data_IF_928519598467
#
_entry.id   IF_928519598467
#
_cell.length_a   1.000
_cell.length_b   1.000
_cell.length_c   1.000
_cell.angle_alpha   90.00
_cell.angle_beta   90.00
_cell.angle_gamma   90.00
#
_symmetry.space_group_name_H-M   'P 1'
#
loop_
_entity.id
_entity.type
_entity.pdbx_description
1 polymer ?
#
# COMPACT_ATOMS: atom_id res chain seq x y z
N UNK A 1 -10.56 4.01 10.48
CA UNK A 1 -10.33 2.30 10.79
C UNK A 1 -8.73 2.43 10.44
N UNK A 2 -8.04 1.41 11.46
CA UNK A 2 -6.69 2.07 10.61
C UNK A 2 -6.11 0.26 10.21
N UNK A 3 -6.17 -0.05 8.96
CA UNK A 3 -5.56 -1.40 8.85
C UNK A 3 -4.18 -1.12 8.72
N UNK A 4 -3.79 -2.59 8.99
CA UNK A 4 -2.10 -2.91 8.72
C UNK A 4 -1.94 -2.98 7.20
N UNK A 5 -2.47 -2.13 6.34
CA UNK A 5 -1.82 -1.70 4.96
C UNK A 5 -0.61 -1.26 5.17
N UNK A 6 0.70 -2.27 4.84
CA UNK A 6 2.23 -2.00 4.94
C UNK A 6 2.54 -1.50 4.05
N UNK A 7 2.19 -2.69 2.69
CA UNK A 7 2.53 -2.23 1.22
C UNK A 7 1.42 -2.93 0.11
N UNK A 8 2.04 -2.79 -0.98
CA UNK A 8 1.49 -3.06 -1.98
C UNK A 8 2.02 -4.10 -2.87
N UNK A 9 3.22 -4.52 -2.52
CA UNK A 9 4.13 -5.74 -2.58
C UNK A 9 3.78 -7.09 -1.82
N UNK A 10 3.46 -8.04 -2.74
CA UNK A 10 3.01 -9.56 -2.15
C UNK A 10 4.71 -10.22 -1.41
N UNK A 11 6.01 -9.66 -2.07
CA UNK A 11 7.30 -10.10 -1.54
C UNK A 11 7.65 -9.30 -0.47
N UNK A 12 6.98 -8.18 -0.20
CA UNK A 12 7.75 -7.72 1.66
C UNK A 12 6.41 -7.98 2.24
N UNK A 13 5.29 -7.88 1.55
CA UNK A 13 4.27 -8.84 2.52
C UNK A 13 4.64 -10.76 3.35
N UNK A 14 5.00 -11.15 2.48
CA UNK A 14 5.66 -12.34 3.17
C UNK A 14 7.05 -12.12 3.74
N UNK A 15 8.12 -11.38 3.56
CA UNK A 15 8.75 -11.07 4.32
C UNK A 15 8.75 -10.39 5.63
N UNK A 16 7.37 -9.67 6.24
CA UNK A 16 7.29 -9.33 7.07
C UNK A 16 5.77 -10.21 7.98
N UNK A 17 5.60 -11.37 7.31
CA UNK A 17 4.93 -12.72 8.07
C UNK A 17 3.49 -12.06 8.30
N UNK A 18 3.14 -11.28 7.00
CA UNK A 18 1.85 -10.72 7.00
C UNK A 18 0.31 -11.40 6.81
N UNK A 19 0.57 -12.29 6.38
CA UNK A 19 -0.58 -14.06 5.74
C UNK A 19 -1.56 -12.67 4.58
N UNK A 20 -0.83 -11.90 4.02
CA UNK A 20 -1.92 -11.22 2.80
C UNK A 20 -0.95 -10.70 1.49
N UNK A 21 -1.90 -10.69 0.69
CA UNK A 21 -0.90 -10.27 0.07
C UNK A 21 -0.97 -8.59 -0.99
N UNK A 22 -0.82 -8.29 -1.70
CA UNK A 22 -0.84 -6.73 -1.87
C UNK A 22 -2.26 -6.01 -2.41
N UNK A 23 -2.96 -7.27 -3.53
CA UNK A 23 -4.52 -7.19 -3.80
C UNK A 23 -5.21 -7.45 -2.64
N UNK A 24 -5.06 -8.18 -1.40
CA UNK A 24 -6.30 -8.18 -0.39
C UNK A 24 -5.97 -6.47 0.14
N UNK A 25 -4.43 -6.16 0.49
CA UNK A 25 -4.32 -4.71 0.62
C UNK A 25 -5.33 -3.77 -0.03
N UNK A 26 -4.71 -3.72 -1.54
CA UNK A 26 -5.80 -2.36 -2.29
C UNK A 26 -7.42 -2.90 -2.41
N UNK A 27 -7.81 -4.25 -2.65
CA UNK A 27 -9.32 -4.72 -2.31
C UNK A 27 -10.03 -4.15 -0.81
N UNK A 28 -8.85 -4.11 0.46
CA UNK A 28 -9.32 -3.82 1.56
C UNK A 28 -9.66 -1.90 1.43
N UNK A 29 -8.89 -1.45 1.03
CA UNK A 29 -8.99 0.41 0.69
C UNK A 29 -10.17 0.15 -0.51
N UNK A 30 -10.35 -0.31 -0.92
CA UNK A 30 -11.57 0.05 -2.39
C UNK A 30 -12.71 -0.22 -1.57
N UNK A 31 -13.09 -1.63 -0.80
CA UNK A 31 -14.25 -1.71 0.00
C UNK A 31 -14.09 -0.78 1.25
N UNK A 32 -13.31 -0.40 1.91
CA UNK A 32 -13.33 0.80 3.09
C UNK A 32 -14.18 1.96 2.17
N UNK A 33 -13.38 2.57 1.44
CA UNK A 33 -13.70 3.58 0.67
C UNK A 33 -15.33 3.62 -0.40
N UNK A 34 -15.91 2.08 -0.34
CA UNK A 34 -17.03 2.12 -0.90
C UNK A 34 -18.22 1.75 0.18
N UNK A 35 -17.71 1.58 1.30
CA UNK A 35 -18.81 1.32 2.54
C UNK A 35 -18.24 2.70 3.50
N UNK A 36 -18.08 4.23 3.19
CA UNK A 36 -17.73 4.91 3.44
C UNK A 36 -17.12 5.39 4.86
N UNK A 37 -16.23 4.34 5.15
CA UNK A 37 -15.12 4.12 5.84
C UNK A 37 -13.74 4.42 5.45
N UNK A 38 -13.30 5.89 6.14
CA UNK A 38 -12.22 6.30 6.30
C UNK A 38 -10.97 5.13 6.14
N UNK A 39 -9.69 4.64 5.70
CA UNK A 39 -8.72 4.02 5.83
C UNK A 39 -7.51 4.86 6.10
N UNK A 40 -7.36 4.77 7.74
CA UNK A 40 -5.94 5.38 8.03
C UNK A 40 -4.95 4.48 7.96
N UNK A 41 -3.77 4.37 7.33
CA UNK A 41 -2.93 3.56 7.38
C UNK A 41 -1.33 3.97 6.54
N UNK A 42 -0.20 3.31 6.76
CA UNK A 42 1.01 3.54 6.28
C UNK A 42 1.53 2.86 5.22
N UNK A 43 2.44 3.76 4.50
CA UNK A 43 3.25 2.55 3.44
C UNK A 43 4.69 2.45 4.53
N UNK A 44 5.05 1.32 4.67
CA UNK A 44 6.77 0.73 5.13
C UNK A 44 7.40 0.54 3.75
N UNK A 45 8.90 1.40 4.18
CA UNK A 45 9.75 0.77 3.25
C UNK A 45 11.28 0.35 3.67
N UNK A 46 12.00 0.18 3.07
CA UNK A 46 13.51 -0.38 3.44
C UNK A 46 13.71 -1.60 4.40
N UNK A 47 12.67 -2.91 4.41
CA UNK A 47 12.44 -4.11 4.89
C UNK A 47 14.03 -4.81 4.46
N UNK A 48 14.36 -5.49 5.63
CA UNK A 48 15.69 -6.45 4.98
C UNK A 48 15.25 -7.58 3.79
N UNK A 49 15.61 -7.74 2.58
CA UNK A 49 15.48 -8.63 1.20
C UNK A 49 14.56 -7.86 0.33
N UNK A 50 14.01 -6.42 1.01
CA UNK A 50 13.53 -5.64 0.03
C UNK A 50 13.60 -5.50 -1.63
N UNK A 51 14.93 -5.44 -1.47
CA UNK A 51 15.91 -4.98 -2.43
C UNK A 51 16.21 -6.23 -3.24
N UNK A 52 16.48 -7.47 -2.99
CA UNK A 52 16.60 -8.74 -3.61
C UNK A 52 15.53 -9.06 -4.56
N UNK A 53 14.49 -8.38 -4.57
CA UNK A 53 12.85 -8.70 -5.74
C UNK A 53 12.94 -7.28 -6.19
N UNK A 54 13.88 -6.49 -6.88
CA UNK A 54 13.85 -5.24 -7.36
C UNK A 54 12.50 -5.71 -9.18
N UNK A 55 12.25 -6.40 -9.45
CA UNK A 55 11.09 -6.20 -10.76
C UNK A 55 9.78 -6.59 -9.60
N UNK A 56 9.81 -7.06 -8.57
CA UNK A 56 8.47 -6.71 -7.56
C UNK A 56 8.36 -5.37 -7.29
N UNK A 57 9.48 -4.73 -7.02
CA UNK A 57 9.48 -3.65 -6.34
C UNK A 57 8.73 -2.38 -7.55
N UNK A 58 9.64 -2.77 -8.74
CA UNK A 58 9.03 -1.75 -9.76
C UNK A 58 7.71 -2.24 -10.83
N UNK A 59 7.30 -3.70 -10.23
CA UNK A 59 6.28 -3.72 -10.45
C UNK A 59 4.94 -2.91 -9.44
N UNK A 60 4.97 -2.59 -8.06
CA UNK A 60 4.74 -2.35 -7.34
C UNK A 60 4.46 -0.69 -7.55
N UNK A 61 5.67 0.45 -8.06
CA UNK A 61 5.76 1.02 -8.33
C UNK A 61 4.79 1.83 -9.73
N UNK A 62 4.89 0.65 -11.12
CA UNK A 62 4.22 0.95 -11.89
C UNK A 62 2.50 0.84 -11.55
N UNK A 63 1.85 0.35 -10.28
CA UNK A 63 0.41 0.03 -9.58
C UNK A 63 0.71 1.65 -8.96
N UNK A 64 1.48 2.10 -8.35
CA UNK A 64 0.49 3.33 -7.68
C UNK A 64 0.55 4.51 -7.89
N UNK A 65 0.21 4.90 -9.18
CA UNK A 65 -0.37 5.40 -10.19
C UNK A 65 -2.00 4.89 -10.51
N UNK A 66 -2.47 3.86 -10.92
CA UNK A 66 -3.57 3.09 -10.78
C UNK A 66 -4.75 3.58 -9.44
N UNK A 67 -3.72 3.82 -8.11
CA UNK A 67 -4.05 3.80 -6.93
C UNK A 67 -4.45 4.97 -6.14
N UNK A 68 -4.06 5.97 -7.60
CA UNK A 68 -3.95 7.58 -6.79
C UNK A 68 -5.19 7.98 -6.28
N UNK A 69 -6.74 7.19 -7.05
CA UNK A 69 -7.96 8.09 -7.04
C UNK A 69 -8.40 7.52 -5.34
N UNK A 70 -7.60 7.06 -4.66
CA UNK A 70 -8.08 6.13 -3.50
C UNK A 70 -7.56 7.01 -2.33
N UNK A 71 -7.71 6.63 -1.09
CA UNK A 71 -7.08 7.48 0.34
C UNK A 71 -5.76 7.05 0.00
N UNK A 72 -4.74 8.41 0.17
CA UNK A 72 -3.47 8.12 0.40
C UNK A 72 -2.58 7.88 1.68
N UNK A 73 -1.79 6.97 2.26
CA UNK A 73 -1.33 6.35 3.15
C UNK A 73 -1.15 8.10 3.88
N UNK A 74 -1.27 8.02 5.76
CA UNK A 74 -0.83 8.80 6.26
C UNK A 74 0.22 8.92 6.34
N UNK A 75 1.69 7.94 6.05
CA UNK A 75 2.68 8.50 6.12
C UNK A 75 3.26 7.45 5.16
N UNK A 76 4.68 7.30 4.73
CA UNK A 76 5.85 6.60 4.20
C UNK A 76 6.74 6.88 5.08
N UNK A 77 7.10 5.46 6.24
CA UNK A 77 8.14 5.01 6.95
C UNK A 77 9.16 4.58 6.75
N UNK A 78 9.99 4.30 6.89
CA UNK A 78 11.17 3.69 7.16
C UNK A 78 10.41 2.39 8.24
N UNK A 79 11.30 1.20 7.59
CA UNK A 79 10.99 0.07 8.69
C UNK A 79 11.59 -0.02 10.24
N UNK A 80 10.74 0.06 10.74
CA UNK A 80 11.47 0.16 12.46
C UNK A 80 11.11 -1.74 12.99
N UNK A 81 12.12 -1.75 14.04
CA UNK A 81 12.46 -3.01 14.65
C UNK A 81 11.68 -3.27 16.55
N UNK A 82 10.29 -3.00 16.14
CA UNK A 82 9.26 -3.31 17.05
C UNK A 82 9.80 -4.74 17.78
N UNK A 83 9.95 -4.35 19.04
CA UNK A 83 9.57 -5.73 19.78
C UNK A 83 8.62 -6.96 19.58
N UNK A 84 8.70 -8.19 20.01
CA UNK A 84 7.50 -9.01 19.48
C UNK A 84 7.45 -9.02 18.05
N UNK A 85 7.93 -8.46 17.16
CA UNK A 85 8.01 -8.59 15.48
C UNK A 85 9.19 -9.84 15.10
N UNK A 86 8.91 -10.28 14.18
CA UNK A 86 9.87 -11.63 13.23
C UNK A 86 10.74 -11.12 13.36
N UNK A 87 10.83 -9.41 13.00
CA UNK A 87 12.47 -8.47 12.94
C UNK A 87 13.05 -8.82 14.08
N UNK A 88 12.74 -8.61 15.04
CA UNK A 88 13.44 -8.37 16.21
C UNK A 88 13.52 -9.97 17.39
N UNK A 89 12.49 -10.80 16.70
CA UNK A 89 12.48 -11.95 17.47
C UNK A 89 13.67 -13.30 16.91
N UNK A 90 13.72 -13.00 15.54
CA UNK A 90 14.66 -13.78 14.50
C UNK A 90 15.40 -12.60 13.65
N UNK A 91 16.28 -12.20 14.41
CA UNK A 91 17.00 -11.15 13.64
C UNK A 91 18.06 -11.27 12.86
N UNK A 92 18.54 -12.98 13.19
CA UNK A 92 19.59 -13.41 12.33
C UNK A 92 19.25 -13.70 10.95
N UNK A 93 17.70 -14.15 10.55
CA UNK A 93 17.11 -14.65 9.61
C UNK A 93 17.01 -13.67 8.84
N UNK A 94 17.49 -12.38 9.26
CA UNK A 94 17.14 -10.96 8.51
C UNK A 94 18.31 -10.66 8.08
N UNK A 95 19.38 -11.03 8.78
CA UNK A 95 20.83 -10.20 8.53
C UNK A 95 21.26 -9.83 9.49
N UNK A 96 21.30 -9.97 10.70
CA UNK A 96 21.44 -9.01 11.87
C UNK A 96 22.88 -9.75 12.16
N UNK A 97 23.68 -9.13 11.85
CA UNK A 97 25.36 -9.68 12.67
C UNK A 97 25.76 -9.72 13.99
N UNK A 98 24.94 -9.17 14.36
CA UNK A 98 24.78 -9.05 16.09
C UNK A 98 23.31 -9.40 17.21
N UNK A 99 23.31 -9.27 18.24
CA UNK A 99 22.10 -8.83 19.00
C UNK A 99 21.37 -7.55 18.82
N UNK A 100 20.58 -7.34 18.58
CA UNK A 100 19.92 -5.96 18.68
C UNK A 100 20.28 -4.80 20.04
N UNK A 101 20.24 -4.28 19.63
CA UNK A 101 20.45 -3.12 20.93
C UNK A 101 18.97 -2.22 21.27
N UNK A 102 18.71 -1.81 22.02
CA UNK A 102 17.27 -1.09 22.66
C UNK A 102 17.40 0.48 21.76
N UNK A 103 16.72 1.35 21.40
CA UNK A 103 16.81 2.52 20.50
C UNK A 103 17.42 3.29 21.80
N UNK A 104 18.20 4.31 20.86
CA UNK A 104 18.71 5.33 22.02
C UNK A 104 17.43 6.21 22.64
N UNK A 105 16.28 6.63 22.45
CA UNK A 105 15.83 7.07 23.18
C UNK A 105 15.12 6.30 24.40
N UNK A 106 15.02 5.29 24.59
CA UNK A 106 14.87 4.83 25.86
C UNK A 106 16.31 4.99 27.15
N UNK A 107 17.15 5.65 26.49
CA UNK A 107 18.09 6.21 28.09
C UNK A 107 17.95 7.28 28.41
N UNK A 108 16.58 7.69 27.97
CA UNK A 108 15.84 8.92 28.82
C UNK A 108 15.13 8.47 30.07
N UNK A 109 14.25 7.07 29.49
CA UNK A 109 13.17 6.36 30.17
C UNK A 109 13.97 6.30 31.91
N UNK A 110 15.05 5.82 32.26
CA UNK A 110 15.54 5.77 33.46
C UNK A 110 17.23 6.19 33.61
N UNK A 111 17.70 6.73 34.82
CA UNK A 111 18.76 6.86 34.80
C UNK A 111 19.51 5.88 35.40
N UNK A 112 20.69 5.96 35.16
CA UNK A 112 21.90 4.59 34.90
C UNK A 112 21.90 4.39 36.10
N UNK A 113 21.74 5.21 37.33
CA UNK A 113 21.91 4.19 38.65
C UNK A 113 20.67 3.50 39.30
N UNK A 114 19.34 3.76 38.42
CA UNK A 114 18.36 2.87 38.79
C UNK A 114 18.31 1.61 37.79
N UNK A 115 18.93 1.48 36.58
CA UNK A 115 19.15 0.30 35.86
C UNK A 115 20.36 -0.22 36.39
N UNK A 116 21.28 0.38 37.30
CA UNK A 116 22.38 -0.22 37.62
C UNK A 116 21.95 -1.30 38.94
N UNK A 117 21.09 -0.25 39.35
CA UNK A 117 20.74 -1.19 41.35
C UNK A 117 19.31 -2.15 40.63
N UNK A 118 18.66 -2.47 39.78
CA UNK A 118 17.71 -2.89 39.31
C UNK A 118 18.26 -4.31 38.80
N UNK A 119 19.36 -4.12 38.01
CA UNK A 119 20.22 -5.00 37.10
C UNK A 119 19.64 -5.20 35.51
N UNK A 120 18.91 -4.23 34.63
CA UNK A 120 18.35 -4.16 33.67
C UNK A 120 18.92 -3.67 32.78
N UNK A 121 19.16 -3.88 31.40
CA UNK A 121 19.40 -3.27 30.03
C UNK A 121 18.26 -2.76 29.36
N UNK A 122 18.77 -1.26 28.42
CA UNK A 122 17.70 -1.13 27.96
C UNK A 122 16.85 -1.87 26.94
N UNK A 123 17.51 -3.23 26.53
CA UNK A 123 16.96 -4.65 25.92
C UNK A 123 15.76 -5.04 26.70
N UNK A 124 15.70 -4.68 28.37
CA UNK A 124 14.78 -5.71 28.96
C UNK A 124 13.33 -4.81 29.11
N UNK A 125 13.27 -3.44 28.85
CA UNK A 125 12.04 -2.63 28.74
C UNK A 125 11.56 -1.99 27.00
N UNK A 126 12.47 -1.72 26.53
CA UNK A 126 12.72 -1.14 25.07
C UNK A 126 11.74 -2.04 23.89
N UNK A 127 10.21 -0.77 23.87
CA UNK A 127 9.91 -1.64 22.60
C UNK A 127 10.50 -1.26 21.13
N UNK A 128 10.93 -0.67 20.79
CA UNK A 128 11.96 -0.32 19.74
C UNK A 128 13.27 -0.45 19.53
N UNK A 129 13.94 -1.20 19.36
CA UNK A 129 15.21 -1.54 19.11
C UNK A 129 16.04 -0.40 17.80
N UNK A 130 17.22 -0.31 18.34
CA UNK A 130 17.87 0.00 16.73
C UNK A 130 17.93 -0.85 15.59
N UNK A 131 17.70 -0.11 14.66
CA UNK A 131 17.70 -0.68 13.37
C UNK A 131 19.03 -0.73 12.60
N UNK A 132 19.64 -2.18 12.45
CA UNK A 132 20.90 -2.56 11.63
C UNK A 132 20.66 -2.84 10.49
N UNK A 133 19.00 -2.45 9.76
CA UNK A 133 19.08 -2.58 8.31
C UNK A 133 18.74 -1.51 7.93
N UNK A 134 19.54 -0.33 8.17
CA UNK A 134 19.54 0.65 7.74
C UNK A 134 20.27 1.23 6.40
N UNK A 135 21.51 0.62 6.07
CA UNK A 135 22.47 0.36 4.95
C UNK A 135 21.72 -0.12 4.08
N UNK A 136 21.67 0.13 2.64
CA UNK A 136 21.44 -0.63 1.56
C UNK A 136 21.94 0.77 0.24
N UNK A 137 22.77 -0.33 -0.62
CA UNK A 137 23.64 0.32 -1.67
C UNK A 137 22.75 1.75 -2.98
N UNK A 138 23.53 2.24 -3.82
CA UNK A 138 22.98 3.64 -4.82
C UNK A 138 21.64 3.12 -5.14
N UNK A 139 21.44 1.98 -5.87
CA UNK A 139 20.51 1.28 -6.62
C UNK A 139 19.27 1.15 -5.86
N UNK A 140 19.46 0.31 -4.56
CA UNK A 140 18.23 0.62 -3.45
C UNK A 140 17.53 2.26 -3.10
N UNK A 141 18.65 2.85 -3.03
CA UNK A 141 18.37 4.59 -2.77
C UNK A 141 17.53 5.31 -3.73
N UNK A 142 18.01 4.53 -5.31
CA UNK A 142 16.85 5.10 -6.30
C UNK A 142 15.74 4.45 -6.35
N UNK A 143 15.37 3.41 -5.88
CA UNK A 143 14.12 2.62 -5.73
C UNK A 143 13.47 3.33 -4.89
N UNK A 144 13.76 3.84 -3.53
CA UNK A 144 13.03 4.45 -2.03
C UNK A 144 12.97 5.82 -2.75
N UNK A 145 13.49 6.76 -3.56
CA UNK A 145 13.47 7.75 -3.69
C UNK A 145 12.25 7.78 -4.96
N UNK A 146 12.37 7.09 -5.79
CA UNK A 146 10.93 6.82 -7.10
C UNK A 146 9.47 6.78 -6.10
N UNK A 147 10.03 5.64 -5.28
CA UNK A 147 8.52 5.34 -4.00
C UNK A 147 8.08 6.55 -3.18
N UNK A 148 8.81 7.29 -2.94
CA UNK A 148 9.01 8.40 -2.19
C UNK A 148 8.37 9.66 -3.16
N UNK A 149 8.44 9.70 -4.24
CA UNK A 149 8.13 10.82 -5.75
C UNK A 149 6.55 10.34 -5.93
N UNK A 150 6.67 9.27 -5.81
CA UNK A 150 4.97 8.71 -6.32
C UNK A 150 4.37 8.97 -4.90
N UNK A 151 4.61 8.40 -3.85
CA UNK A 151 4.04 8.75 -2.54
C UNK A 151 3.30 10.41 -2.73
N UNK A 152 4.27 11.49 -2.73
CA UNK A 152 4.37 12.77 -2.31
C UNK A 152 3.42 12.99 -3.85
N UNK A 153 3.82 12.63 -4.84
CA UNK A 153 2.55 12.82 -5.86
C UNK A 153 1.20 12.44 -6.07
N UNK A 154 0.66 11.28 -5.29
CA UNK A 154 -0.46 10.62 -4.64
C UNK A 154 -1.08 12.09 -3.84
N UNK A 155 -0.54 12.33 -2.67
CA UNK A 155 -1.25 12.93 -1.85
C UNK A 155 -1.05 14.57 -2.08
N UNK A 156 -0.57 15.30 -3.45
CA UNK A 156 -0.50 16.36 -3.72
C UNK A 156 -1.92 16.11 -4.92
N UNK A 157 -2.19 14.93 -5.91
CA UNK A 157 -3.44 14.93 -6.84
C UNK A 157 -4.79 14.89 -5.57
N UNK A 158 -4.62 14.17 -4.81
CA UNK A 158 -5.65 13.77 -3.45
C UNK A 158 -5.97 15.24 -3.12
N UNK A 159 -4.85 16.27 -2.87
CA UNK A 159 -5.60 17.47 -1.66
C UNK A 159 -5.84 18.35 -2.75
N UNK A 160 -5.72 18.61 -4.33
CA UNK A 160 -6.33 19.18 -5.05
C UNK A 160 -7.83 18.60 -5.06
N UNK A 161 -8.43 17.55 -4.86
CA UNK A 161 -9.86 17.57 -4.50
C UNK A 161 -10.51 17.17 -5.80
N UNK A 162 -9.46 17.12 -7.62
CA UNK A 162 -10.10 16.58 -8.66
C UNK A 162 -10.28 15.41 -9.08
N UNK A 163 -9.32 14.40 -8.16
CA UNK A 163 -8.77 12.87 -8.58
C UNK A 163 -9.96 12.22 -8.34
N UNK A 164 -10.68 11.76 -9.46
CA UNK A 164 -11.53 10.18 -9.60
C UNK A 164 -11.50 9.31 -10.37
N UNK A 165 -11.78 7.97 -9.86
CA UNK A 165 -12.00 6.99 -10.63
C UNK A 165 -13.46 6.63 -10.39
N UNK A 166 -14.58 7.05 -11.04
CA UNK A 166 -15.67 6.32 -10.66
C UNK A 166 -16.64 5.22 -11.61
N UNK A 167 -17.72 5.01 -11.65
CA UNK A 167 -18.91 4.07 -12.11
C UNK A 167 -20.25 4.59 -11.92
N UNK A 168 -20.85 4.47 -12.61
CA UNK A 168 -22.51 4.70 -12.42
C UNK A 168 -23.10 3.40 -13.56
N UNK A 169 -24.07 2.86 -13.11
CA UNK A 169 -24.55 2.15 -14.20
C UNK A 169 -25.80 2.04 -13.87
N UNK A 170 -26.59 1.55 -14.64
CA UNK A 170 -28.08 1.47 -14.62
C UNK A 170 -28.80 -0.37 -15.05
N UNK A 171 -27.52 -1.01 -14.53
CA UNK A 171 -27.63 -2.19 -15.03
C UNK A 171 -27.93 -2.85 -16.34
N UNK A 172 -27.64 -2.46 -17.10
CA UNK A 172 -27.65 -2.79 -18.23
C UNK A 172 -26.04 -1.97 -19.50
N UNK A 173 -25.89 -0.91 -19.04
CA UNK A 173 -25.06 -0.61 -19.48
C UNK A 173 -23.97 0.54 -17.98
N UNK A 174 -22.43 0.42 -17.92
CA UNK A 174 -21.77 1.02 -17.22
C UNK A 174 -21.02 2.41 -17.78
N UNK A 175 -21.22 3.32 -17.41
CA UNK A 175 -20.07 4.36 -17.50
C UNK A 175 -18.90 4.81 -16.07
N UNK A 176 -17.89 4.36 -17.05
CA UNK A 176 -16.41 4.79 -16.01
C UNK A 176 -15.94 6.51 -16.63
N UNK A 177 -15.50 7.18 -15.07
CA UNK A 177 -14.94 8.35 -15.35
C UNK A 177 -13.57 8.16 -14.71
N UNK A 178 -12.31 8.31 -15.60
CA UNK A 178 -11.37 8.50 -15.00
C UNK A 178 -10.84 9.88 -15.16
N UNK A 179 -10.05 10.45 -13.95
CA UNK A 179 -9.19 11.72 -14.67
C UNK A 179 -8.10 11.21 -13.63
N UNK A 180 -7.54 10.16 -13.37
CA UNK A 180 -6.38 10.13 -12.62
C UNK A 180 -5.14 10.03 -13.65
N UNK A 181 -5.06 10.19 -14.64
CA UNK A 181 -3.55 10.18 -15.65
C UNK A 181 -3.89 11.77 -16.26
N UNK A 182 -4.88 12.56 -16.19
CA UNK A 182 -4.97 14.11 -17.41
C UNK A 182 -5.61 14.87 -16.66
N UNK A 183 -5.48 15.91 -17.13
CA UNK A 183 -6.82 16.74 -16.67
C UNK A 183 -8.42 17.04 -17.21
N UNK A 184 -7.88 16.06 -18.30
CA UNK A 184 -9.39 16.08 -18.75
C UNK A 184 -9.94 14.64 -18.64
N UNK A 185 -10.87 14.63 -18.32
CA UNK A 185 -12.22 13.11 -17.77
C UNK A 185 -12.22 12.82 -19.34
N UNK A 186 -11.88 11.06 -18.85
CA UNK A 186 -11.99 10.21 -19.84
C UNK A 186 -13.40 9.44 -19.26
N UNK A 187 -14.12 9.39 -20.27
CA UNK A 187 -15.86 8.41 -20.25
C UNK A 187 -15.79 7.58 -21.13
N UNK A 188 -15.67 6.11 -20.27
CA UNK A 188 -15.69 4.94 -21.14
C UNK A 188 -17.02 3.98 -20.78
N UNK A 189 -18.00 3.51 -21.89
CA UNK A 189 -19.05 2.82 -22.00
C UNK A 189 -18.74 1.50 -21.97
N UNK A 190 -19.17 1.10 -21.11
CA UNK A 190 -19.14 -0.77 -20.91
C UNK A 190 -20.91 -1.34 -21.39
N UNK A 191 -20.48 -2.56 -21.37
CA UNK A 191 -22.30 -3.86 -22.05
C UNK A 191 -22.14 -4.38 -20.38
N UNK A 192 -23.81 -5.10 -20.78
CA UNK A 192 -24.16 -5.82 -19.85
C UNK A 192 -22.94 -7.01 -19.08
N UNK A 193 -22.37 -7.56 -19.96
CA UNK A 193 -21.37 -8.52 -19.89
C UNK A 193 -20.26 -8.16 -18.55
N UNK A 194 -19.58 -6.59 -18.99
CA UNK A 194 -18.70 -6.13 -18.16
C UNK A 194 -19.65 -5.89 -16.81
N UNK A 195 -20.59 -5.29 -16.96
CA UNK A 195 -21.64 -5.09 -15.47
C UNK A 195 -21.47 -6.22 -14.77
N UNK A 196 -21.51 -7.67 -15.08
CA UNK A 196 -21.72 -8.94 -14.76
C UNK A 196 -20.09 -8.94 -14.16
N UNK A 197 -19.36 -8.67 -14.92
CA UNK A 197 -17.61 -9.27 -13.99
C UNK A 197 -17.45 -8.24 -13.18
N UNK A 198 -17.56 -7.01 -13.67
CA UNK A 198 -17.81 -5.99 -12.02
C UNK A 198 -18.40 -5.95 -10.95
N UNK A 199 -19.41 -6.78 -11.09
CA UNK A 199 -20.25 -7.10 -9.75
C UNK A 199 -19.61 -8.45 -9.28
N UNK A 200 -18.68 -9.33 -9.76
CA UNK A 200 -18.49 -10.95 -9.22
C UNK A 200 -16.96 -9.41 -8.52
N UNK A 201 -16.40 -8.94 -9.22
CA UNK A 201 -15.30 -8.12 -8.64
C UNK A 201 -15.53 -7.39 -7.33
N UNK A 202 -16.16 -6.97 -7.54
CA UNK A 202 -17.01 -5.89 -6.18
C UNK A 202 -17.49 -6.77 -5.09
N UNK A 203 -17.04 -8.33 -5.02
CA UNK A 203 -17.96 -9.22 -4.06
C UNK A 203 -16.71 -9.79 -3.37
N UNK A 204 -15.42 -9.95 -3.75
CA UNK A 204 -14.58 -10.37 -3.13
C UNK A 204 -13.34 -9.96 -4.02
N UNK A 205 -11.75 -9.96 -3.72
CA UNK A 205 -10.57 -10.62 -4.02
C UNK A 205 -10.63 -11.61 -4.42
N UNK A 206 -10.28 -11.75 -6.02
CA UNK A 206 -10.14 -12.92 -7.02
C UNK A 206 -8.92 -13.27 -7.76
N UNK A 207 -8.69 -14.53 -7.36
CA UNK A 207 -7.82 -14.82 -8.06
C UNK A 207 -8.15 -15.01 -10.37
N UNK A 208 -7.64 -14.48 -11.43
CA UNK A 208 -8.32 -14.40 -12.20
C UNK A 208 -8.85 -15.80 -12.67
N UNK A 209 -8.05 -17.07 -12.72
CA UNK A 209 -8.51 -18.13 -13.29
C UNK A 209 -9.89 -18.82 -12.26
N UNK A 210 -9.74 -18.50 -11.13
CA UNK A 210 -10.41 -18.82 -10.59
C UNK A 210 -12.46 -17.78 -10.91
N UNK A 211 -12.00 -16.91 -10.80
CA UNK A 211 -13.42 -16.19 -11.63
C UNK A 211 -13.43 -16.25 -12.42
N UNK A 212 -12.79 -16.70 -13.49
CA UNK A 212 -13.01 -17.19 -15.05
C UNK A 212 -13.86 -18.68 -15.14
N UNK A 213 -13.14 -19.57 -13.83
CA UNK A 213 -13.95 -20.51 -14.15
C UNK A 213 -15.58 -20.72 -13.36
N UNK A 214 -15.34 -19.96 -12.46
CA UNK A 214 -16.69 -19.88 -11.23
C UNK A 214 -17.86 -18.79 -12.26
N UNK A 215 -17.02 -17.76 -13.43
CA UNK A 215 -17.88 -17.24 -14.02
C UNK A 215 -19.04 -17.97 -14.87
N UNK A 216 -18.00 -19.29 -15.59
CA UNK A 216 -18.12 -19.91 -16.81
C UNK A 216 -19.34 -20.95 -16.34
N UNK A 217 -18.56 -21.34 -15.13
CA UNK A 217 -19.65 -22.71 -14.58
C UNK A 217 -21.53 -22.09 -14.19
N UNK A 218 -21.60 -20.83 -13.86
CA UNK A 218 -22.91 -20.14 -14.12
C UNK A 218 -23.87 -19.74 -15.01
N UNK A 219 -23.70 -20.48 -16.49
CA UNK A 219 -24.00 -20.58 -17.98
C UNK A 219 -24.15 -19.04 -18.30
N UNK A 220 -23.44 -18.15 -17.53
CA UNK A 220 -23.65 -16.78 -18.07
C UNK A 220 -22.98 -16.11 -19.44
N UNK A 221 -21.79 -16.19 -19.60
CA UNK A 221 -20.54 -16.27 -20.33
C UNK A 221 -19.63 -17.44 -20.44
N UNK A 222 -18.76 -17.24 -21.99
CA UNK A 222 -17.56 -18.13 -22.16
C UNK A 222 -16.93 -17.75 -21.25
N UNK A 223 -15.49 -18.69 -21.25
CA UNK A 223 -14.13 -18.55 -20.38
C UNK A 223 -13.42 -17.56 -21.39
N UNK A 224 -13.82 -17.51 -23.20
CA UNK A 224 -13.20 -16.53 -23.86
C UNK A 224 -13.66 -14.83 -23.70
N UNK A 225 -15.17 -14.92 -23.57
CA UNK A 225 -15.44 -13.39 -23.64
C UNK A 225 -15.31 -12.74 -21.82
N UNK A 226 -15.08 -13.64 -21.08
CA UNK A 226 -14.46 -12.81 -19.44
C UNK A 226 -13.51 -12.67 -19.55
N UNK A 227 -12.48 -12.99 -20.53
CA UNK A 227 -10.65 -13.01 -20.44
C UNK A 227 -10.86 -11.49 -21.52
N UNK A 228 -11.60 -11.52 -22.22
CA UNK A 228 -11.61 -10.26 -23.31
C UNK A 228 -12.63 -9.08 -22.52
N UNK A 229 -13.26 -9.29 -21.53
CA UNK A 229 -13.80 -8.06 -20.59
C UNK A 229 -12.51 -7.93 -19.89
N UNK A 230 -11.96 -8.73 -19.11
CA UNK A 230 -10.97 -8.46 -18.13
C UNK A 230 -9.70 -7.80 -18.83
N UNK A 231 -9.18 -7.86 -20.57
CA UNK A 231 -8.15 -7.30 -21.35
C UNK A 231 -8.23 -6.03 -21.75
N UNK A 232 -10.23 -5.77 -21.57
CA UNK A 232 -10.62 -4.38 -22.02
C UNK A 232 -10.38 -3.87 -20.23
N UNK A 233 -10.50 -4.15 -19.35
CA UNK A 233 -10.35 -3.21 -18.36
C UNK A 233 -9.03 -3.25 -17.42
N UNK A 234 -8.08 -4.01 -18.20
CA UNK A 234 -6.52 -4.16 -17.76
C UNK A 234 -5.98 -2.77 -18.85
N UNK A 235 -6.96 -2.90 -20.12
CA UNK A 235 -6.06 -2.03 -21.26
C UNK A 235 -6.72 -0.65 -21.00
N UNK A 236 -7.55 -0.43 -20.27
CA UNK A 236 -8.59 1.10 -19.83
C UNK A 236 -7.92 1.18 -17.69
N UNK A 237 -6.83 0.72 -17.46
CA UNK A 237 -6.08 0.68 -16.53
C UNK A 237 -7.22 0.45 -15.01
N UNK A 238 -8.46 -0.23 -15.20
CA UNK A 238 -9.42 0.15 -14.29
C UNK A 238 -9.18 -1.53 -13.27
N UNK A 239 -8.06 -2.77 -13.31
CA UNK A 239 -8.00 -3.19 -12.61
C UNK A 239 -6.32 -3.32 -12.26
N UNK A 240 -6.48 -3.30 -10.45
CA UNK A 240 -5.32 -3.40 -9.76
C UNK A 240 -4.87 -5.35 -10.25
N UNK A 241 -3.15 -5.14 -10.26
CA UNK A 241 -3.19 -7.02 -10.80
C UNK A 241 -1.89 -7.05 -10.01
N UNK A 242 -1.63 -8.40 -8.99
CA UNK A 242 0.05 -8.87 -8.96
C UNK A 242 -0.56 -10.14 -8.46
N UNK A 243 0.32 -11.12 -8.92
CA UNK A 243 0.55 -12.84 -8.92
C UNK A 243 -0.51 -13.43 -9.25
N UNK A 244 -1.37 -12.73 -10.35
CA UNK A 244 -2.69 -13.21 -10.82
C UNK A 244 -3.80 -13.34 -10.24
N UNK A 245 -3.69 -12.27 -9.33
CA UNK A 245 -4.95 -11.83 -8.37
C UNK A 245 -5.40 -10.42 -8.60
N UNK A 246 -6.85 -10.29 -8.98
CA UNK A 246 -7.04 -8.55 -9.62
C UNK A 246 -8.18 -7.99 -8.82
N UNK A 247 -8.57 -7.10 -8.96
CA UNK A 247 -8.89 -5.78 -7.17
C UNK A 247 -9.88 -5.02 -8.63
N UNK A 248 -10.99 -4.94 -8.74
CA UNK A 248 -11.75 -3.76 -9.68
C UNK A 248 -11.40 -2.13 -8.62
N UNK A 249 -11.10 -1.07 -9.61
CA UNK A 249 -10.43 0.30 -8.72
C UNK A 249 -11.74 1.04 -8.54
N UNK A 250 -12.27 1.30 -10.00
CA UNK A 250 -13.46 2.54 -9.59
C UNK A 250 -14.38 2.18 -8.57
N UNK A 251 -14.91 3.03 -8.28
CA UNK A 251 -15.70 2.95 -6.77
C UNK A 251 -17.18 4.12 -7.45
N UNK A 252 -18.30 3.28 -6.67
CA UNK A 252 -19.33 3.97 -7.15
C UNK A 252 -19.20 5.48 -7.34
N UNK A 253 -19.95 6.49 -8.30
CA UNK A 253 -19.76 7.74 -7.56
C UNK A 253 -20.37 8.51 -6.45
N UNK A 254 -21.29 8.00 -6.31
CA UNK A 254 -21.89 8.25 -4.61
C UNK A 254 -20.48 8.28 -3.47
N UNK A 255 -19.38 7.90 -3.90
CA UNK A 255 -18.21 7.32 -3.30
C UNK A 255 -17.60 8.95 -3.15
N UNK A 256 -17.44 10.11 -4.17
CA UNK A 256 -16.80 10.98 -4.49
C UNK A 256 -17.88 12.04 -4.47
N UNK A 257 -19.04 12.14 -4.16
CA UNK A 257 -20.25 13.12 -3.43
C UNK A 257 -20.45 13.44 -2.82
N UNK A 258 -20.15 12.71 -1.09
CA UNK A 258 -19.80 12.99 -0.44
C UNK A 258 -18.31 13.85 0.45
N UNK A 259 -18.92 14.49 1.65
CA UNK A 259 -17.69 15.16 1.89
C UNK A 259 -16.45 14.63 2.91
N UNK A 260 -16.75 13.31 3.42
CA UNK A 260 -16.28 13.09 4.48
C UNK A 260 -15.08 12.48 4.67
N UNK A 261 -14.35 11.73 3.30
CA UNK A 261 -12.94 12.06 3.12
C UNK A 261 -12.45 13.00 3.17
N UNK A 262 -12.28 13.87 2.11
CA UNK A 262 -11.81 15.07 1.97
C UNK A 262 -11.38 16.29 2.98
N UNK A 263 -12.27 16.15 3.67
CA UNK A 263 -12.33 16.85 5.24
C UNK A 263 -11.53 16.14 5.86
N UNK A 264 -11.42 15.22 6.09
CA UNK A 264 -10.12 14.67 7.00
C UNK A 264 -8.80 14.26 6.78
N UNK A 265 -8.36 14.14 5.64
CA UNK A 265 -7.28 14.66 4.97
C UNK A 265 -6.71 16.12 5.23
N UNK A 266 -7.28 16.85 5.61
CA UNK A 266 -7.38 18.48 5.60
C UNK A 266 -6.71 18.93 6.92
N UNK A 267 -7.64 17.80 7.66
CA UNK A 267 -7.58 18.45 9.43
C UNK A 267 -6.25 17.37 9.65
N UNK A 268 -6.17 16.14 9.34
CA UNK A 268 -4.94 15.20 9.89
C UNK A 268 -3.40 15.92 9.41
N UNK A 269 -3.53 16.47 8.28
CA UNK A 269 -2.17 17.24 8.10
C UNK A 269 -1.94 18.47 8.49
N UNK A 270 -2.49 18.75 9.33
CA UNK A 270 -2.31 20.10 10.03
C UNK A 270 -1.29 19.60 11.00
N UNK A 271 -1.51 18.34 11.81
CA UNK A 271 -1.04 18.08 13.01
C UNK A 271 -0.02 16.67 12.87
N UNK A 272 0.54 16.68 11.82
CA UNK A 272 1.86 15.61 11.39
C UNK A 272 2.91 16.05 10.82
N UNK A 273 3.06 17.47 10.55
CA UNK A 273 4.18 17.93 10.04
C UNK A 273 5.30 17.85 10.98
N UNK A 274 5.48 16.72 11.33
CA UNK A 274 7.38 16.71 11.70
C UNK A 274 7.44 16.09 10.24
N UNK A 275 7.75 16.82 9.69
CA UNK A 275 8.80 16.85 8.67
C UNK A 275 9.91 16.29 9.75
N UNK A 276 10.30 14.58 8.97
CA UNK A 276 11.75 14.50 9.52
C UNK A 276 12.62 15.08 8.36
N UNK A 277 12.81 15.97 9.36
CA UNK A 277 14.16 16.76 8.62
C UNK A 277 15.00 15.34 8.43
N UNK A 278 15.65 14.92 7.04
CA UNK A 278 16.36 14.01 6.72
C UNK A 278 17.38 14.35 8.48
N UNK A 279 17.27 13.51 9.34
CA UNK A 279 18.29 12.97 10.19
C UNK A 279 19.42 12.49 9.44
N UNK A 280 20.82 13.54 9.86
CA UNK A 280 21.81 12.99 9.36
C UNK A 280 22.37 11.54 9.00
N UNK A 281 21.49 10.82 9.39
CA UNK A 281 21.55 9.15 9.23
C UNK A 281 21.21 8.24 8.10
N UNK A 282 21.08 8.97 6.85
CA UNK A 282 20.94 8.48 5.84
C UNK A 282 22.29 8.60 5.02
N UNK A 283 23.54 8.11 5.00
CA UNK A 283 24.78 8.22 4.33
C UNK A 283 24.44 6.85 3.45
N UNK A 284 24.91 7.43 2.03
CA UNK A 284 25.48 6.26 1.53
C UNK A 284 26.91 5.94 1.61
N UNK A 285 27.04 4.58 1.87
CA UNK A 285 29.03 4.28 1.78
C UNK A 285 29.57 4.80 0.83
N UNK A 286 30.40 5.69 1.79
CA UNK A 286 31.23 6.62 0.39
C UNK A 286 32.73 5.38 1.06
N UNK A 287 32.87 4.65 0.13
CA UNK A 287 34.20 3.51 0.17
C UNK A 287 35.44 4.74 0.15
N UNK A 288 36.23 4.03 1.33
CA UNK A 288 37.44 4.17 0.76
C UNK A 288 38.18 3.16 0.17
#
# INVERSE_FOLDING_TARGET
MQPGIETFNSHVLRLMNKGVRAMHNVYALCTLMRHGVYPAYNLIFGFPGEAEAPDEFHAMLRLLPSLSHLVPPDALMPVLTPRYAPISEMPQRYGAAAPLTGHWRYDVVFSSSFLQQHRLGTEDFCYYFDNPYRDFDDRTAVMYGLFQHQYVAWMRKYKRGTIELSFRDDGECMLVSDNRFDDCETVLKFGAIHCRVRDQLLQRCWSEKVLIDAMAAEAGASQCEIRDVLDEFRAARLLAEEEGWIVWLPLPKICYETPSWRARVLKGCVMRNHSVRPSSAWRPRTGV
#
